data_IF_610432994496
#
_entry.id   IF_610432994496
#
_cell.length_a   1.000
_cell.length_b   1.000
_cell.length_c   1.000
_cell.angle_alpha   90.00
_cell.angle_beta   90.00
_cell.angle_gamma   90.00
#
_symmetry.space_group_name_H-M   'P 1'
#
loop_
_entity.id
_entity.type
_entity.pdbx_description
1 polymer ?
#
# COMPACT_ATOMS: atom_id res chain seq x y z
N UNK A 1 -19.37 21.38 -14.92
CA UNK A 1 -19.06 20.30 -14.60
C UNK A 1 -18.23 19.29 -14.89
N UNK A 2 -19.36 18.50 -15.87
CA UNK A 2 -18.85 17.26 -17.19
C UNK A 2 -17.49 17.33 -17.61
N UNK A 3 -17.02 18.95 -18.15
CA UNK A 3 -16.22 18.95 -19.08
C UNK A 3 -15.03 19.15 -17.97
N UNK A 4 -14.91 20.04 -16.99
CA UNK A 4 -14.14 20.41 -15.84
C UNK A 4 -13.42 18.58 -15.36
N UNK A 5 -14.19 17.71 -15.39
CA UNK A 5 -14.09 16.43 -14.72
C UNK A 5 -13.28 16.08 -15.78
N UNK A 6 -13.21 15.75 -17.22
CA UNK A 6 -12.71 15.37 -18.36
C UNK A 6 -11.13 15.76 -18.45
N UNK A 7 -11.34 16.89 -18.34
CA UNK A 7 -10.21 17.83 -18.52
C UNK A 7 -9.00 17.44 -17.14
N UNK A 8 -9.79 17.40 -16.35
CA UNK A 8 -9.42 17.49 -14.68
C UNK A 8 -8.61 15.28 -15.00
N UNK A 9 -9.00 14.98 -15.83
CA UNK A 9 -8.77 13.59 -15.76
C UNK A 9 -7.85 13.16 -16.82
N UNK A 10 -7.81 14.08 -17.95
CA UNK A 10 -6.82 13.95 -19.03
C UNK A 10 -5.05 14.34 -18.18
N UNK A 11 -5.62 15.45 -17.42
CA UNK A 11 -4.22 15.79 -16.39
C UNK A 11 -3.63 14.74 -15.74
N UNK A 12 -4.88 14.12 -14.54
CA UNK A 12 -4.54 13.14 -13.47
C UNK A 12 -3.79 11.78 -14.59
N UNK A 13 -4.10 11.78 -15.75
CA UNK A 13 -4.08 10.79 -16.70
C UNK A 13 -2.20 10.78 -17.36
N UNK A 14 -1.90 11.70 -17.21
CA UNK A 14 -0.56 11.79 -17.51
C UNK A 14 0.22 12.15 -16.48
N UNK A 15 0.31 12.89 -15.37
CA UNK A 15 0.70 12.46 -14.20
C UNK A 15 0.60 10.89 -14.01
N UNK A 16 -0.25 10.28 -13.73
CA UNK A 16 -0.11 8.99 -13.60
C UNK A 16 0.35 7.63 -14.40
N UNK A 17 1.03 8.59 -15.89
CA UNK A 17 1.90 7.72 -16.63
C UNK A 17 2.92 8.37 -16.06
N UNK A 18 3.36 9.33 -15.64
CA UNK A 18 4.99 9.79 -15.10
C UNK A 18 5.18 8.50 -13.72
N UNK A 19 3.88 8.72 -12.93
CA UNK A 19 3.69 8.28 -11.86
C UNK A 19 4.10 6.78 -11.67
N UNK A 20 3.82 6.23 -12.69
CA UNK A 20 3.55 4.64 -13.18
C UNK A 20 5.17 4.20 -13.05
N UNK A 21 6.18 5.35 -13.55
CA UNK A 21 7.45 5.11 -13.80
C UNK A 21 7.92 4.77 -12.27
N UNK A 22 7.35 5.76 -11.62
CA UNK A 22 7.90 5.60 -9.86
C UNK A 22 7.28 4.75 -9.15
N UNK A 23 6.36 4.32 -9.40
CA UNK A 23 5.55 3.02 -8.62
C UNK A 23 5.13 3.71 -7.45
N UNK A 24 4.88 2.97 -6.44
CA UNK A 24 4.19 2.92 -4.91
C UNK A 24 5.11 3.86 -4.34
N UNK A 25 4.36 4.80 -3.24
CA UNK A 25 5.31 5.59 -2.55
C UNK A 25 7.25 4.87 -1.66
N UNK A 26 8.22 5.24 -1.51
CA UNK A 26 9.30 4.27 -1.44
C UNK A 26 9.51 4.83 -0.03
N UNK A 27 8.64 5.70 0.77
CA UNK A 27 9.19 6.00 2.24
C UNK A 27 7.74 5.80 3.20
N UNK A 28 7.94 5.66 4.10
CA UNK A 28 6.19 6.19 4.87
C UNK A 28 5.93 7.26 5.29
N UNK A 29 6.61 8.21 4.70
CA UNK A 29 6.19 9.91 4.88
C UNK A 29 5.21 10.17 4.10
N UNK A 30 6.18 9.70 2.37
CA UNK A 30 5.28 10.12 1.71
C UNK A 30 4.24 9.38 0.72
N UNK A 31 4.04 7.96 1.67
CA UNK A 31 2.99 6.90 1.82
C UNK A 31 2.07 7.63 2.17
N UNK A 32 2.24 8.13 3.33
CA UNK A 32 1.15 8.43 4.46
C UNK A 32 0.55 10.18 3.60
N UNK A 33 1.02 10.58 3.11
CA UNK A 33 1.07 12.13 2.53
C UNK A 33 -0.23 11.53 1.21
N UNK A 34 0.46 11.04 0.58
CA UNK A 34 -0.30 10.11 -0.49
C UNK A 34 -1.45 9.66 -0.37
N UNK A 35 -1.49 9.07 0.45
CA UNK A 35 -3.22 8.36 1.46
C UNK A 35 -4.03 9.06 1.76
N UNK A 36 -2.98 10.40 2.96
CA UNK A 36 -3.95 11.39 3.23
C UNK A 36 -4.71 12.13 2.74
N UNK A 37 -4.17 12.38 1.26
CA UNK A 37 -4.69 13.10 0.21
C UNK A 37 -5.67 12.78 -0.68
N UNK A 38 -6.20 11.10 -0.01
CA UNK A 38 -6.95 10.43 -1.10
C UNK A 38 -7.84 9.83 -0.36
N UNK A 39 -8.00 10.77 1.03
CA UNK A 39 -9.11 10.22 2.47
C UNK A 39 -8.73 9.65 3.00
N UNK A 40 -7.76 8.54 2.83
CA UNK A 40 -7.55 7.61 4.00
C UNK A 40 -7.03 8.08 5.42
N UNK A 41 -7.58 7.15 6.50
CA UNK A 41 -7.01 7.68 7.68
C UNK A 41 -5.50 6.59 7.74
N UNK A 42 -4.33 6.99 7.99
CA UNK A 42 -3.34 6.01 7.79
C UNK A 42 -3.02 5.87 9.36
N UNK A 43 -2.64 4.95 9.92
CA UNK A 43 -2.05 4.55 11.01
C UNK A 43 -0.65 3.52 11.17
N UNK A 44 0.16 3.99 12.09
CA UNK A 44 1.55 2.86 12.31
C UNK A 44 1.12 1.95 12.97
N UNK A 45 1.63 0.76 12.46
CA UNK A 45 1.13 -0.50 13.15
C UNK A 45 2.77 -0.96 13.82
N UNK A 46 3.07 -0.45 15.12
CA UNK A 46 3.93 -1.09 15.81
C UNK A 46 4.44 -2.82 16.40
N UNK A 47 3.03 -3.43 16.02
CA UNK A 47 2.38 -4.44 17.57
C UNK A 47 1.90 -5.74 16.43
N UNK A 48 0.71 -5.29 16.11
CA UNK A 48 0.30 -6.54 15.31
C UNK A 48 0.79 -7.30 14.80
N UNK A 49 0.63 -6.82 13.32
CA UNK A 49 1.16 -7.09 11.82
C UNK A 49 3.01 -7.46 12.11
N UNK A 50 3.78 -6.14 12.67
CA UNK A 50 5.00 -6.40 12.50
C UNK A 50 5.07 -8.09 13.37
N UNK A 51 4.54 -8.49 14.47
CA UNK A 51 4.79 -9.56 15.52
C UNK A 51 4.46 -10.49 14.58
N UNK A 52 3.00 -10.71 14.06
CA UNK A 52 2.64 -11.07 13.35
C UNK A 52 3.45 -11.98 12.02
N UNK A 53 4.22 -11.23 11.30
CA UNK A 53 4.72 -11.42 10.56
C UNK A 53 6.21 -11.88 11.04
N UNK A 54 6.93 -11.55 11.75
CA UNK A 54 7.97 -12.27 12.48
C UNK A 54 8.02 -13.28 12.68
N UNK A 55 6.50 -13.57 13.13
CA UNK A 55 6.45 -15.17 13.75
C UNK A 55 6.29 -15.87 12.61
N UNK A 56 6.50 -15.45 11.33
CA UNK A 56 6.10 -16.62 9.98
C UNK A 56 8.01 -16.44 9.64
N UNK A 57 8.62 -15.43 10.12
CA UNK A 57 9.79 -15.41 9.74
C UNK A 57 10.40 -14.58 8.86
N UNK A 58 9.63 -12.78 8.92
CA UNK A 58 9.86 -12.06 8.19
C UNK A 58 10.83 -11.32 8.83
N UNK A 59 11.97 -10.61 8.64
CA UNK A 59 12.88 -10.09 8.76
C UNK A 59 13.27 -8.52 8.19
N UNK A 60 13.83 -7.70 8.70
CA UNK A 60 13.98 -6.59 8.18
C UNK A 60 12.73 -5.36 8.49
N UNK A 61 12.15 -5.45 9.11
CA UNK A 61 10.99 -4.58 9.27
C UNK A 61 11.14 -3.53 9.83
N UNK A 62 11.13 -2.11 9.17
CA UNK A 62 11.20 -0.94 9.75
C UNK A 62 10.00 -0.26 10.24
N UNK A 63 8.43 -0.57 9.41
CA UNK A 63 7.74 0.38 9.39
C UNK A 63 6.32 -0.37 8.79
N UNK A 64 5.17 -0.24 9.69
CA UNK A 64 4.31 -1.16 8.71
C UNK A 64 3.23 0.09 8.75
N UNK A 65 2.53 0.57 7.99
CA UNK A 65 1.64 1.43 8.02
C UNK A 65 -0.33 0.74 7.32
N UNK A 66 -0.87 1.10 7.96
CA UNK A 66 -2.66 0.46 7.89
C UNK A 66 -3.43 2.02 7.26
N UNK A 67 -3.74 1.89 6.27
CA UNK A 67 -4.74 2.97 5.74
C UNK A 67 -5.89 2.45 5.55
N UNK A 68 -6.81 2.70 6.05
CA UNK A 68 -8.34 2.70 5.86
C UNK A 68 -9.39 3.62 5.44
N UNK A 69 -10.14 3.66 4.41
CA UNK A 69 -10.98 4.12 4.38
C UNK A 69 -12.59 4.12 4.17
N UNK A 70 -13.21 5.13 4.58
CA UNK A 70 -15.03 4.03 4.27
C UNK A 70 -15.22 4.45 2.93
N UNK A 71 -16.17 3.22 2.34
CA UNK A 71 -16.58 2.97 1.31
C UNK A 71 -18.35 3.09 1.27
N UNK A 72 -19.10 3.00 0.20
CA UNK A 72 -20.32 3.06 0.11
C UNK A 72 -20.58 1.34 1.51
N UNK A 73 -20.30 0.37 0.71
CA UNK A 73 -20.66 -1.19 0.97
C UNK A 73 -19.68 -2.00 1.32
N UNK A 74 -18.01 -1.13 2.10
CA UNK A 74 -16.98 -1.86 1.93
C UNK A 74 -16.01 -0.93 2.78
N UNK A 75 -14.70 -1.48 3.70
CA UNK A 75 -13.74 -0.21 4.04
C UNK A 75 -12.43 -0.73 3.18
N UNK A 76 -12.26 0.27 2.41
CA UNK A 76 -10.59 0.12 1.95
C UNK A 76 -9.90 -0.10 2.67
N UNK A 77 -8.68 -0.75 2.46
CA UNK A 77 -7.60 -0.85 3.52
C UNK A 77 -6.39 -1.31 2.48
N UNK A 78 -5.92 -0.74 3.07
CA UNK A 78 -3.88 -1.04 2.18
C UNK A 78 -3.12 -0.97 3.21
N UNK A 79 -2.24 -1.99 3.45
CA UNK A 79 -1.36 -2.11 4.61
C UNK A 79 0.34 -1.87 3.75
N UNK A 80 1.23 -1.44 4.35
CA UNK A 80 2.08 -1.47 3.35
C UNK A 80 3.33 -1.67 4.82
N UNK A 81 4.50 -2.78 4.22
CA UNK A 81 5.47 -2.97 4.65
C UNK A 81 6.49 -2.56 4.30
N UNK A 82 7.32 -1.53 5.13
CA UNK A 82 8.35 -1.25 4.89
C UNK A 82 9.77 -1.93 5.16
N UNK A 83 10.53 -2.26 4.95
CA UNK A 83 12.15 -2.70 4.99
C UNK A 83 13.12 -1.83 5.12
N UNK A 84 14.39 -2.12 5.97
CA UNK A 84 15.39 -1.02 5.23
C UNK A 84 16.23 -1.49 4.13
N UNK A 85 15.94 -2.52 3.69
CA UNK A 85 16.90 -3.01 2.65
C UNK A 85 15.34 -3.33 1.93
N UNK A 86 16.26 -3.12 0.23
CA UNK A 86 15.07 -3.90 -1.09
C UNK A 86 15.35 -5.18 -0.96
N UNK A 87 16.35 -5.76 -0.66
CA UNK A 87 16.32 -7.32 -0.61
C UNK A 87 15.51 -7.65 0.74
N UNK A 88 15.68 -7.10 1.74
CA UNK A 88 14.39 -7.79 2.75
C UNK A 88 13.26 -8.16 2.56
N UNK A 89 12.87 -6.69 1.43
CA UNK A 89 10.90 -6.71 1.13
C UNK A 89 11.16 -7.73 -0.46
N UNK A 90 12.27 -8.20 -1.15
CA UNK A 90 11.92 -9.47 -1.97
C UNK A 90 11.99 -10.42 -1.40
N UNK A 91 12.68 -10.69 -0.11
CA UNK A 91 12.92 -12.43 0.43
C UNK A 91 11.25 -12.28 1.41
N UNK A 92 11.25 -11.49 1.82
CA UNK A 92 9.77 -11.26 2.69
C UNK A 92 8.47 -11.61 2.09
N UNK A 93 8.49 -11.20 0.16
CA UNK A 93 7.44 -11.38 -0.23
C UNK A 93 6.35 -12.25 -0.23
N UNK A 94 7.09 -13.70 -0.40
CA UNK A 94 6.31 -14.76 -0.09
C UNK A 94 5.02 -15.08 0.71
N UNK A 95 5.77 -14.88 2.09
CA UNK A 95 5.37 -14.77 3.44
C UNK A 95 4.31 -13.59 3.65
N UNK A 96 4.57 -12.88 3.04
CA UNK A 96 3.73 -11.90 3.17
C UNK A 96 2.40 -11.90 2.34
N UNK A 97 2.40 -12.56 1.14
CA UNK A 97 1.65 -12.69 0.57
C UNK A 97 0.83 -14.00 0.86
N UNK A 98 1.40 -15.13 1.72
CA UNK A 98 0.56 -15.82 2.22
C UNK A 98 -0.04 -15.43 3.37
N UNK A 99 0.63 -14.57 4.11
CA UNK A 99 -0.08 -13.90 5.44
C UNK A 99 -1.63 -13.29 4.91
N UNK A 100 -1.22 -12.61 3.70
CA UNK A 100 -2.59 -11.49 3.72
C UNK A 100 -3.33 -11.93 3.03
N UNK A 101 -3.32 -13.03 2.11
CA UNK A 101 -4.43 -14.00 1.47
C UNK A 101 -4.90 -14.85 2.46
N UNK A 102 -4.64 -15.65 3.55
CA UNK A 102 -4.78 -16.38 4.72
C UNK A 102 -6.54 -14.90 5.22
N UNK A 103 -5.81 -13.80 5.26
CA UNK A 103 -6.84 -13.02 6.47
C UNK A 103 -8.12 -12.77 4.87
N UNK A 104 -7.60 -12.58 3.89
CA UNK A 104 -7.96 -12.16 2.73
C UNK A 104 -8.16 -12.95 1.44
N UNK A 105 -8.66 -13.84 0.79
CA UNK A 105 -8.37 -14.12 -0.75
C UNK A 105 -8.32 -13.42 -2.02
N UNK A 106 -8.81 -12.23 -1.42
CA UNK A 106 -9.05 -11.31 -2.84
C UNK A 106 -8.35 -10.43 -2.45
N UNK A 107 -7.24 -10.20 -1.63
CA UNK A 107 -6.30 -9.30 -1.60
C UNK A 107 -4.98 -9.38 -2.74
N UNK A 108 -4.63 -8.30 -2.88
CA UNK A 108 -3.95 -7.70 -3.85
C UNK A 108 -2.59 -7.67 -3.14
N UNK A 109 -1.10 -8.29 -3.69
CA UNK A 109 -0.38 -8.13 -3.01
C UNK A 109 1.34 -7.73 -3.77
N UNK A 110 1.53 -6.73 -3.81
CA UNK A 110 2.78 -5.88 -4.74
C UNK A 110 4.03 -5.77 -3.84
N UNK A 111 5.27 -5.70 -4.38
CA UNK A 111 6.24 -5.38 -4.07
C UNK A 111 6.73 -3.94 -4.66
N UNK A 112 7.45 -3.10 -4.23
CA UNK A 112 8.05 -2.09 -4.73
C UNK A 112 8.89 -1.47 -3.81
N UNK A 113 10.22 -1.40 -4.16
CA UNK A 113 11.27 -0.89 -3.72
C UNK A 113 11.66 -2.06 -2.47
N UNK A 114 11.82 -1.13 -1.24
CA UNK A 114 12.17 -2.02 -0.25
C UNK A 114 10.63 -1.48 0.52
N UNK A 115 9.33 -1.54 0.25
CA UNK A 115 7.96 -1.95 0.77
C UNK A 115 7.23 -2.97 0.10
N UNK A 116 6.70 -3.89 0.58
CA UNK A 116 5.38 -4.83 0.05
C UNK A 116 4.11 -4.19 0.65
N UNK A 117 3.28 -4.22 -0.36
CA UNK A 117 2.05 -3.95 -0.02
C UNK A 117 0.66 -4.24 -0.41
N UNK A 118 -0.26 -5.15 0.55
CA UNK A 118 -1.47 -5.94 0.10
C UNK A 118 -2.63 -4.83 0.87
N UNK A 119 -3.73 -5.22 -0.04
CA UNK A 119 -5.08 -4.38 0.23
C UNK A 119 -6.32 -4.96 -0.53
N UNK A 120 -7.33 -4.21 -0.52
CA UNK A 120 -8.18 -4.37 -1.55
C UNK A 120 -7.44 -3.24 -2.84
N UNK A 121 -8.52 -4.46 -3.84
CA UNK A 121 -7.62 -3.46 -5.10
C UNK A 121 -8.30 -2.47 -5.51
N UNK A 122 -8.87 -1.77 -4.95
CA UNK A 122 -9.10 -0.21 -5.04
C UNK A 122 -7.82 0.56 -4.26
N UNK A 123 -7.71 0.32 -3.17
CA UNK A 123 -6.91 0.98 -1.98
C UNK A 123 -5.46 0.62 -2.41
N UNK A 124 -5.09 -0.63 -2.80
CA UNK A 124 -4.17 -0.50 -3.55
C UNK A 124 -3.76 0.12 -4.64
N UNK A 125 -4.60 0.41 -5.76
CA UNK A 125 -4.56 1.54 -7.02
C UNK A 125 -4.46 3.09 -6.48
N UNK A 126 -5.26 2.79 -5.06
CA UNK A 126 -5.20 4.42 -4.79
C UNK A 126 -3.91 4.39 -4.09
N UNK A 127 -2.81 3.88 -3.51
CA UNK A 127 -1.46 3.36 -2.92
C UNK A 127 -0.58 3.98 -4.37
N UNK A 128 -0.75 3.53 -5.45
CA UNK A 128 -0.04 3.18 -6.06
C UNK A 128 -0.25 4.67 -7.12
#
# INVERSE_FOLDING_TARGET
MKMIKKIASLLVLLVAFFALVGCAPKDPAAATEKLEKAEYSVVEDKIIIPGALKLVGVKGIESVLVATKAAEESTEVVTMVYFAEKEDAKNAFDEIKSYAEEKDKETSVKQSGNGVYYGTEQAVKDFE
#
